data_IF_488771503007
#
_entry.id   IF_488771503007
#
_cell.length_a   1.000
_cell.length_b   1.000
_cell.length_c   1.000
_cell.angle_alpha   90.00
_cell.angle_beta   90.00
_cell.angle_gamma   90.00
#
_symmetry.space_group_name_H-M   'P 1'
#
loop_
_entity.id
_entity.type
_entity.pdbx_description
1 polymer ?
#
# COMPACT_ATOMS: atom_id res chain seq x y z
N UNK A 1 15.63 39.63 -8.53
CA UNK A 1 14.63 39.85 -7.61
C UNK A 1 14.56 38.61 -7.10
N UNK A 2 14.22 38.93 -5.45
CA UNK A 2 14.04 37.26 -4.53
C UNK A 2 12.61 37.38 -3.93
N UNK A 3 12.00 35.91 -3.64
CA UNK A 3 10.93 35.57 -3.38
C UNK A 3 10.05 36.61 -2.46
N UNK A 4 10.99 37.10 -0.99
CA UNK A 4 10.55 38.16 -0.05
C UNK A 4 9.90 39.42 -0.64
N UNK A 5 11.05 40.31 -1.69
CA UNK A 5 10.17 41.39 -2.62
C UNK A 5 9.38 41.30 -3.48
N UNK A 6 9.20 40.56 -3.94
CA UNK A 6 8.09 40.51 -4.58
C UNK A 6 6.60 39.95 -3.73
N UNK A 7 7.02 39.35 -2.61
CA UNK A 7 5.78 38.90 -1.76
C UNK A 7 5.12 40.51 -0.95
N UNK A 8 6.48 41.10 -0.11
CA UNK A 8 6.18 42.59 0.30
C UNK A 8 5.38 43.60 -0.73
N UNK A 9 6.39 43.98 -2.02
CA UNK A 9 6.06 44.23 -3.30
C UNK A 9 4.69 44.07 -3.99
N UNK A 10 3.42 43.26 -3.88
CA UNK A 10 2.16 42.44 -4.08
C UNK A 10 1.57 41.99 -2.92
N UNK A 11 1.25 42.77 -1.90
CA UNK A 11 0.95 41.98 -0.70
C UNK A 11 -0.68 41.03 -1.53
N UNK A 12 -1.50 41.27 -1.75
CA UNK A 12 -3.06 40.77 -2.56
C UNK A 12 -2.23 39.37 -3.02
N UNK A 13 -1.05 39.16 -3.73
CA UNK A 13 -0.85 37.67 -4.34
C UNK A 13 -0.14 37.11 -3.15
N UNK A 14 0.08 37.66 -2.30
CA UNK A 14 0.90 36.22 -1.39
C UNK A 14 -0.59 36.10 -0.49
N UNK A 15 -1.25 36.91 -0.15
CA UNK A 15 -2.67 36.59 0.30
C UNK A 15 -3.17 35.24 -0.34
N UNK A 16 -3.74 36.06 -1.58
CA UNK A 16 -4.41 34.72 -2.49
C UNK A 16 -3.63 33.47 -2.40
N UNK A 17 -2.38 33.43 -2.78
CA UNK A 17 -1.68 32.17 -2.53
C UNK A 17 -1.50 31.33 -1.16
N UNK A 18 -1.45 32.13 -0.06
CA UNK A 18 -1.86 31.25 1.03
C UNK A 18 -3.26 30.58 0.87
N UNK A 19 -4.39 31.80 0.80
CA UNK A 19 -5.58 31.12 0.80
C UNK A 19 -5.91 30.13 -0.41
N UNK A 20 -5.24 29.76 -1.28
CA UNK A 20 -5.32 28.85 -2.59
C UNK A 20 -4.49 27.79 -1.34
N UNK A 21 -3.50 27.23 -0.95
CA UNK A 21 -3.32 26.60 -0.50
C UNK A 21 -3.64 25.85 1.23
N UNK A 22 -4.64 27.08 1.92
CA UNK A 22 -5.35 26.40 2.87
C UNK A 22 -6.84 25.66 2.27
N UNK A 23 -7.57 26.43 1.54
CA UNK A 23 -8.15 25.51 0.57
C UNK A 23 -7.93 24.28 -0.22
N UNK A 24 -7.02 24.22 -0.45
CA UNK A 24 -6.61 22.65 -1.10
C UNK A 24 -6.08 21.62 0.27
N UNK A 25 -5.47 22.64 1.44
CA UNK A 25 -5.43 21.41 2.54
C UNK A 25 -7.00 20.53 3.29
N UNK A 26 -7.94 21.84 3.08
CA UNK A 26 -9.23 21.67 3.44
C UNK A 26 -9.39 20.41 3.00
N UNK A 27 -9.68 21.15 1.31
CA UNK A 27 -10.56 19.90 0.75
C UNK A 27 -10.00 18.55 0.76
N UNK A 28 -8.14 18.34 1.04
CA UNK A 28 -7.47 17.26 0.52
C UNK A 28 -8.00 16.37 2.25
N UNK A 29 -8.07 17.13 3.40
CA UNK A 29 -8.03 16.52 4.47
C UNK A 29 -9.47 15.98 4.61
N UNK A 30 -10.75 16.31 3.69
CA UNK A 30 -11.90 15.87 4.08
C UNK A 30 -12.27 14.55 3.14
N UNK A 31 -10.90 15.00 1.78
CA UNK A 31 -11.33 13.53 0.80
C UNK A 31 -10.22 12.65 1.12
N UNK A 32 -9.12 13.10 2.16
CA UNK A 32 -8.52 11.17 2.61
C UNK A 32 -8.96 10.39 3.53
N UNK A 33 -9.25 9.12 2.96
CA UNK A 33 -9.82 8.19 2.97
C UNK A 33 -9.34 7.59 4.30
N UNK A 34 -9.90 6.96 5.75
CA UNK A 34 -9.57 6.95 6.48
C UNK A 34 -9.69 5.08 6.74
N UNK A 35 -8.44 4.69 6.97
CA UNK A 35 -8.40 3.37 7.03
C UNK A 35 -8.06 2.57 8.65
N UNK A 36 -8.73 1.53 9.34
CA UNK A 36 -8.59 1.15 10.44
C UNK A 36 -7.18 0.38 10.40
N UNK A 37 -6.68 0.07 9.56
CA UNK A 37 -5.61 -0.71 9.15
C UNK A 37 -5.12 -0.63 8.01
N UNK A 38 -3.59 -0.41 7.89
CA UNK A 38 -3.28 -0.19 6.12
C UNK A 38 -3.75 -1.99 5.50
N UNK A 39 -3.38 -1.55 4.20
CA UNK A 39 -3.43 -2.70 2.79
C UNK A 39 -1.85 -3.34 3.17
N UNK A 40 -2.49 -4.47 4.41
CA UNK A 40 -1.76 -5.27 4.53
C UNK A 40 -2.20 -6.44 3.53
N UNK A 41 -1.89 -7.00 2.29
CA UNK A 41 -1.87 -7.85 1.87
C UNK A 41 -0.81 -9.13 1.62
N UNK A 42 -1.34 -10.00 2.85
CA UNK A 42 -0.32 -10.77 3.33
C UNK A 42 -0.56 -11.54 2.11
N UNK A 43 0.73 -12.05 1.22
CA UNK A 43 0.48 -12.52 -0.08
C UNK A 43 0.12 -14.43 0.47
N UNK A 44 -0.73 -15.09 -0.26
CA UNK A 44 -1.71 -16.12 0.28
C UNK A 44 -1.55 -17.21 -0.78
N UNK A 45 -0.14 -17.75 -0.68
CA UNK A 45 0.61 -19.06 -2.10
C UNK A 45 -0.53 -20.07 -1.60
N UNK A 46 -1.42 -20.73 -2.22
CA UNK A 46 -2.28 -21.84 -2.32
C UNK A 46 -1.64 -22.78 -3.42
N UNK A 47 -1.19 -24.11 -2.88
CA UNK A 47 -0.77 -24.95 -3.73
C UNK A 47 -1.37 -26.29 -3.38
N UNK A 48 -2.32 -26.72 -4.69
CA UNK A 48 -2.92 -28.48 -4.77
C UNK A 48 -2.97 -28.91 -5.48
N UNK A 49 -1.86 -30.10 -4.67
CA UNK A 49 -2.11 -31.38 -5.39
C UNK A 49 -2.78 -32.12 -5.03
N UNK A 50 -2.84 -33.21 -6.04
CA UNK A 50 -4.12 -34.46 -6.00
C UNK A 50 -3.55 -35.53 -6.78
N UNK A 51 -3.45 -36.64 -6.09
CA UNK A 51 -2.46 -38.06 -6.40
C UNK A 51 -3.94 -38.97 -5.52
N UNK A 52 -4.35 -39.46 -6.72
CA UNK A 52 -5.99 -40.85 -6.27
C UNK A 52 -4.99 -41.83 -6.54
N UNK A 53 -5.96 -42.42 -5.50
CA UNK A 53 -5.63 -43.69 -4.72
C UNK A 53 -4.28 -44.18 -3.82
N UNK A 54 -3.24 -42.78 -3.80
CA UNK A 54 -2.63 -43.37 -2.55
C UNK A 54 -2.96 -43.15 -1.55
N UNK A 55 -2.21 -43.79 -0.48
CA UNK A 55 -2.55 -43.52 0.94
C UNK A 55 -1.80 -42.58 1.62
N UNK A 56 -2.83 -41.59 2.39
CA UNK A 56 -1.90 -40.36 2.83
C UNK A 56 -0.68 -39.98 3.08
N UNK A 57 0.08 -41.13 3.96
CA UNK A 57 1.52 -41.29 4.38
C UNK A 57 2.13 -41.26 3.13
N UNK A 58 1.81 -41.82 1.89
CA UNK A 58 2.92 -41.92 1.14
C UNK A 58 2.97 -40.24 0.10
N UNK A 59 1.28 -40.08 0.21
CA UNK A 59 0.86 -38.43 -0.36
C UNK A 59 1.66 -37.39 0.44
N UNK A 60 2.19 -37.37 2.19
CA UNK A 60 2.76 -36.31 2.41
C UNK A 60 4.22 -36.34 2.19
N UNK A 61 5.28 -37.97 2.09
CA UNK A 61 6.02 -37.76 2.13
C UNK A 61 7.06 -37.55 0.59
N UNK A 62 5.86 -38.04 -0.38
CA UNK A 62 6.81 -37.69 -1.39
C UNK A 62 5.70 -36.14 -2.48
N UNK A 63 5.06 -36.08 -1.74
CA UNK A 63 4.91 -34.78 -2.11
C UNK A 63 4.68 -33.91 -1.49
N UNK A 64 3.74 -33.62 -0.54
CA UNK A 64 3.79 -32.79 0.47
C UNK A 64 5.50 -32.07 0.84
N UNK A 65 5.54 -32.76 1.76
CA UNK A 65 7.49 -32.88 2.17
C UNK A 65 8.12 -32.16 0.93
N UNK A 66 9.10 -32.57 -0.66
CA UNK A 66 9.42 -31.78 -1.17
C UNK A 66 9.09 -30.63 -1.55
N UNK A 67 7.00 -30.50 -1.81
CA UNK A 67 6.79 -29.29 -1.98
C UNK A 67 7.38 -28.47 -1.03
N UNK A 68 6.94 -28.48 0.39
CA UNK A 68 7.57 -28.05 1.83
C UNK A 68 9.02 -27.40 1.75
N UNK A 69 9.65 -28.43 1.15
CA UNK A 69 11.26 -27.98 0.85
C UNK A 69 11.63 -26.86 0.04
N UNK A 70 11.00 -27.25 -1.04
CA UNK A 70 11.02 -26.27 -2.07
C UNK A 70 10.54 -24.91 -2.09
N UNK A 71 9.65 -24.83 -1.12
CA UNK A 71 8.69 -23.34 -0.97
C UNK A 71 9.66 -22.86 0.38
N UNK A 72 9.59 -23.41 1.16
CA UNK A 72 10.78 -22.89 2.43
C UNK A 72 12.63 -22.89 2.05
N UNK A 73 12.68 -21.99 1.00
CA UNK A 73 13.92 -21.60 0.95
C UNK A 73 14.74 -21.41 2.36
#
# INVERSE_FOLDING_TARGET
>A
MSLPSLSLRRPVLAVVLNIIIVIFGIIGFNFLGVRDYPSIDPPIINVRTSYAGANPDIVESQITEPLEKSING
#
